data_IF_048992423303
#
_entry.id   IF_048992423303
#
_cell.length_a   1.000
_cell.length_b   1.000
_cell.length_c   1.000
_cell.angle_alpha   90.00
_cell.angle_beta   90.00
_cell.angle_gamma   90.00
#
_symmetry.space_group_name_H-M   'P 1'
#
loop_
_entity.id
_entity.type
_entity.pdbx_description
1 polymer ?
#
# COMPACT_ATOMS: atom_id res chain seq x y z
N UNK A 1 13.32 -16.28 14.95
CA UNK A 1 12.68 -15.06 13.98
C UNK A 1 11.73 -14.74 14.23
N UNK A 2 11.29 -13.92 14.16
CA UNK A 2 9.84 -13.49 13.85
C UNK A 2 9.97 -12.81 11.87
N UNK A 3 8.63 -13.26 11.62
CA UNK A 3 8.81 -13.19 9.91
C UNK A 3 7.63 -12.23 9.64
N UNK A 4 7.88 -10.87 9.17
CA UNK A 4 7.00 -9.77 8.60
C UNK A 4 6.88 -9.81 7.18
N UNK A 5 5.57 -9.62 6.60
CA UNK A 5 5.19 -9.77 5.64
C UNK A 5 4.97 -8.12 4.89
N UNK A 6 5.80 -7.11 4.57
CA UNK A 6 5.17 -6.30 4.00
C UNK A 6 4.43 -6.36 2.30
N UNK A 7 3.05 -6.30 2.32
CA UNK A 7 2.27 -6.43 1.03
C UNK A 7 1.94 -5.22 0.81
N UNK A 8 2.54 -4.56 -1.00
CA UNK A 8 1.49 -3.27 -1.11
C UNK A 8 2.25 -2.73 -2.32
N UNK A 9 2.29 -1.58 -2.93
CA UNK A 9 2.24 -1.36 -4.12
C UNK A 9 3.74 -0.49 -4.36
N UNK A 10 3.49 0.36 -5.12
CA UNK A 10 5.25 1.31 -5.52
C UNK A 10 5.85 1.86 -4.47
N UNK A 11 5.00 2.49 -3.00
CA UNK A 11 5.51 3.27 -2.38
C UNK A 11 6.24 1.71 -1.18
N UNK A 12 5.52 0.52 -1.20
CA UNK A 12 5.86 -0.59 -0.43
C UNK A 12 7.29 -1.14 -1.31
N UNK A 13 7.41 -0.93 -2.23
CA UNK A 13 8.50 -1.39 -3.44
C UNK A 13 9.94 -0.36 -2.88
N UNK A 14 9.55 0.61 -2.70
CA UNK A 14 10.76 2.16 -2.79
C UNK A 14 10.57 2.89 -4.44
N UNK A 15 10.06 3.12 -5.32
CA UNK A 15 9.92 3.50 -6.28
C UNK A 15 10.03 4.32 -6.28
N UNK A 16 11.42 4.88 -7.38
CA UNK A 16 12.08 6.22 -7.41
C UNK A 16 11.30 6.96 -8.45
N UNK A 17 10.93 8.44 -8.27
CA UNK A 17 9.64 9.22 -9.13
C UNK A 17 10.41 9.29 -10.36
N UNK A 18 12.57 9.38 -10.57
CA UNK A 18 12.83 9.39 -11.53
C UNK A 18 13.36 8.32 -12.31
N UNK A 19 12.70 7.56 -11.59
CA UNK A 19 12.66 6.04 -12.32
C UNK A 19 13.76 4.80 -11.34
N UNK A 20 13.37 3.29 -11.01
CA UNK A 20 14.34 2.44 -10.45
C UNK A 20 13.88 2.40 -8.51
N UNK A 21 14.09 2.16 -7.88
CA UNK A 21 14.03 1.63 -6.56
C UNK A 21 15.10 2.62 -5.68
N UNK A 22 14.34 2.69 -4.45
CA UNK A 22 15.45 3.19 -3.65
C UNK A 22 16.22 1.98 -2.74
N UNK A 23 17.15 1.95 -2.22
CA UNK A 23 18.41 1.04 -1.57
C UNK A 23 17.37 0.64 -0.14
N UNK A 24 18.10 -0.16 0.82
CA UNK A 24 17.79 -0.72 2.10
C UNK A 24 18.03 0.13 3.01
N UNK A 25 18.30 1.24 2.40
CA UNK A 25 19.28 2.51 3.82
C UNK A 25 17.80 3.50 3.56
N UNK A 26 17.27 3.25 2.31
CA UNK A 26 16.25 4.68 1.97
C UNK A 26 14.94 4.18 2.07
N UNK A 27 13.90 2.89 1.27
CA UNK A 27 12.96 2.43 1.62
C UNK A 27 12.62 2.25 2.76
N UNK A 28 10.79 2.02 3.38
CA UNK A 28 10.70 2.13 4.86
C UNK A 28 10.67 0.58 5.25
N UNK A 29 10.73 -0.71 4.33
CA UNK A 29 10.76 -1.55 4.69
C UNK A 29 12.41 -2.28 4.45
N UNK A 30 13.57 -1.52 4.51
CA UNK A 30 14.90 -2.08 4.77
C UNK A 30 14.98 -0.85 6.18
N UNK A 31 14.73 -0.16 6.01
CA UNK A 31 14.38 0.76 7.23
C UNK A 31 13.82 -0.01 8.76
N UNK A 32 12.29 -0.02 8.41
CA UNK A 32 12.19 -1.12 9.62
C UNK A 32 13.12 -2.43 9.48
N UNK A 33 14.01 -3.02 8.85
CA UNK A 33 14.60 -4.23 8.75
C UNK A 33 15.82 -3.46 10.05
N UNK A 34 16.64 -2.83 9.96
CA UNK A 34 17.34 -2.15 10.74
C UNK A 34 17.08 -1.82 12.15
N UNK A 35 15.75 -1.02 12.33
CA UNK A 35 15.13 -0.88 13.55
C UNK A 35 14.49 -1.82 14.28
N UNK A 36 14.10 -2.76 13.88
CA UNK A 36 14.00 -4.12 14.21
C UNK A 36 15.34 -5.18 14.99
N UNK A 37 16.50 -5.09 13.56
CA UNK A 37 17.01 -5.81 14.44
C UNK A 37 17.07 -7.40 13.70
N UNK A 38 18.30 -8.13 14.02
CA UNK A 38 18.23 -9.23 13.75
C UNK A 38 17.26 -10.42 14.07
N UNK A 39 16.50 -10.38 14.94
CA UNK A 39 15.02 -11.33 15.72
C UNK A 39 14.23 -10.72 14.61
N UNK A 40 13.95 -10.20 13.96
CA UNK A 40 13.00 -9.91 12.83
C UNK A 40 13.18 -10.25 11.18
N UNK A 41 12.55 -10.67 10.49
CA UNK A 41 13.18 -10.85 8.72
C UNK A 41 11.43 -9.91 8.35
N UNK A 42 12.04 -9.33 7.32
CA UNK A 42 11.26 -8.06 7.14
C UNK A 42 11.18 -9.09 5.24
N UNK A 43 10.23 -9.42 5.02
CA UNK A 43 9.91 -10.10 3.79
C UNK A 43 8.80 -8.88 2.83
N UNK A 44 9.40 -8.76 1.62
CA UNK A 44 9.47 -7.73 0.70
C UNK A 44 8.80 -7.89 -0.25
N UNK A 45 7.13 -7.72 -0.43
CA UNK A 45 6.15 -8.22 -1.57
C UNK A 45 5.87 -6.68 -1.89
N UNK A 46 6.15 -5.49 -2.14
CA UNK A 46 6.14 -4.43 -3.19
C UNK A 46 5.83 -5.10 -4.63
N UNK A 47 5.13 -4.61 -5.30
CA UNK A 47 4.60 -4.57 -6.41
C UNK A 47 4.53 -3.07 -7.33
N UNK A 48 4.81 -2.30 -7.91
CA UNK A 48 4.49 -1.14 -8.69
C UNK A 48 3.05 -1.15 -9.48
N UNK A 49 2.28 -0.39 -9.10
CA UNK A 49 0.81 -0.20 -9.82
C UNK A 49 0.17 -1.48 -9.24
N UNK A 50 0.66 -2.04 -8.44
CA UNK A 50 -0.47 -2.78 -7.83
C UNK A 50 -1.28 -2.29 -6.81
N UNK A 51 -2.73 -3.16 -7.30
CA UNK A 51 -4.00 -2.34 -6.84
C UNK A 51 -4.55 -3.27 -5.79
N UNK A 52 -5.50 -3.25 -4.95
CA UNK A 52 -6.35 -4.02 -3.91
C UNK A 52 -6.56 -5.30 -4.31
N UNK A 53 -7.74 -5.05 -4.86
CA UNK A 53 -8.47 -6.09 -5.99
C UNK A 53 -8.98 -5.38 -7.62
N UNK A 54 -8.16 -4.67 -8.45
CA UNK A 54 -9.18 -4.53 -8.75
C UNK A 54 -8.01 -4.47 -10.53
N UNK A 55 -8.27 -5.75 -11.73
CA UNK A 55 -8.06 -6.01 -12.86
C UNK A 55 -7.35 -4.57 -13.65
N UNK A 56 -6.38 -4.05 -13.76
CA UNK A 56 -5.92 -3.29 -14.37
C UNK A 56 -5.65 -3.21 -15.45
N UNK A 57 -6.76 -2.56 -16.53
CA UNK A 57 -6.72 -2.95 -17.92
C UNK A 57 -5.86 -2.85 -18.66
N UNK A 58 -4.80 -1.73 -18.60
CA UNK A 58 -3.82 -1.78 -19.11
C UNK A 58 -2.34 -2.06 -18.25
N UNK A 59 -2.69 -2.77 -17.48
CA UNK A 59 -1.08 -3.71 -16.40
C UNK A 59 -1.58 -4.63 -16.75
N UNK A 60 -1.49 -6.02 -16.79
CA UNK A 60 -2.02 -7.23 -16.39
C UNK A 60 -0.97 -7.84 -15.06
N UNK A 61 -1.53 -8.33 -14.45
CA UNK A 61 -1.06 -8.62 -12.87
C UNK A 61 -0.88 -8.03 -11.95
N UNK A 62 -1.70 -6.89 -11.90
CA UNK A 62 -1.73 -6.01 -10.75
C UNK A 62 -2.78 -6.15 -9.42
N UNK A 63 -3.44 -6.97 -9.58
CA UNK A 63 -4.97 -7.24 -8.87
C UNK A 63 -3.89 -8.04 -7.72
N UNK A 64 -3.72 -7.41 -6.61
CA UNK A 64 -3.25 -7.77 -5.36
C UNK A 64 -4.08 -8.98 -4.84
N UNK A 65 -5.00 -9.68 -5.22
CA UNK A 65 -5.65 -10.79 -4.46
C UNK A 65 -5.51 -12.06 -4.95
N UNK A 66 -5.15 -11.43 -6.45
CA UNK A 66 -4.55 -12.75 -7.64
C UNK A 66 -3.15 -13.20 -7.11
N UNK A 67 -2.35 -12.84 -6.19
CA UNK A 67 -1.17 -12.99 -5.76
C UNK A 67 -0.71 -13.25 -4.36
N UNK A 68 -1.92 -13.00 -3.53
CA UNK A 68 -1.78 -12.45 -2.14
C UNK A 68 -2.08 -14.15 -1.58
N UNK A 69 -3.28 -15.06 -1.87
CA UNK A 69 -2.90 -16.40 -1.31
C UNK A 69 -2.13 -17.12 -1.31
N UNK A 70 -1.16 -17.09 -2.26
CA UNK A 70 0.18 -17.64 -2.87
C UNK A 70 1.01 -17.27 -1.88
N UNK A 71 1.10 -16.07 -1.93
CA UNK A 71 2.24 -14.80 -1.75
C UNK A 71 2.20 -15.84 0.31
N UNK A 72 1.10 -15.45 0.65
CA UNK A 72 0.81 -15.50 2.27
C UNK A 72 1.66 -17.10 2.24
N UNK A 73 1.08 -18.15 1.46
CA UNK A 73 1.13 -19.28 1.77
C UNK A 73 3.08 -19.54 1.57
N UNK A 74 3.32 -19.22 0.47
CA UNK A 74 4.73 -19.75 0.55
C UNK A 74 5.80 -18.78 1.57
N UNK A 75 5.30 -18.20 2.85
CA UNK A 75 6.08 -17.32 3.47
C UNK A 75 5.86 -17.58 4.57
N UNK A 76 4.91 -18.36 5.19
CA UNK A 76 4.42 -19.03 6.63
C UNK A 76 5.90 -19.86 6.98
N UNK A 77 5.92 -19.40 8.70
CA UNK A 77 4.84 -18.79 9.35
C UNK A 77 5.04 -17.24 8.85
N UNK A 78 3.88 -17.10 9.15
CA UNK A 78 4.38 -15.49 9.61
C UNK A 78 3.57 -14.64 11.07
N UNK A 79 4.32 -13.89 11.24
CA UNK A 79 3.82 -12.98 12.78
C UNK A 79 3.60 -11.96 12.96
N UNK A 80 3.26 -11.23 11.41
CA UNK A 80 2.44 -9.81 10.85
C UNK A 80 2.84 -10.02 9.42
N UNK A 81 1.64 -8.85 8.97
CA UNK A 81 1.46 -8.66 7.72
C UNK A 81 0.76 -7.23 7.65
N UNK A 82 1.99 -6.75 7.19
CA UNK A 82 1.72 -4.76 7.24
C UNK A 82 1.13 -4.80 6.09
N UNK A 83 0.18 -4.55 5.37
CA UNK A 83 -0.90 -4.01 4.01
C UNK A 83 -0.95 -2.61 3.86
N UNK A 84 0.00 -2.06 3.00
CA UNK A 84 -0.54 -0.96 2.11
C UNK A 84 -0.30 -0.25 0.82
N UNK A 85 -2.00 -0.77 0.60
CA UNK A 85 -2.41 -0.52 -0.46
C UNK A 85 -3.46 0.36 -0.90
N UNK A 86 -4.46 0.90 -2.14
CA UNK A 86 -5.13 1.77 -2.27
C UNK A 86 -4.87 2.97 -3.37
N UNK A 87 -3.84 3.27 -3.46
CA UNK A 87 -3.26 4.31 -4.41
C UNK A 87 -3.45 3.78 -5.61
N UNK A 88 -3.05 2.79 -6.47
CA UNK A 88 -3.79 2.53 -7.71
C UNK A 88 -5.19 2.32 -7.77
N UNK A 89 -5.96 1.70 -6.53
CA UNK A 89 -7.14 1.77 -6.93
C UNK A 89 -7.83 3.12 -6.88
N UNK A 90 -7.40 4.45 -7.18
CA UNK A 90 -7.55 5.36 -6.84
C UNK A 90 -7.29 6.01 -8.57
N UNK A 91 -7.17 5.43 -9.50
CA UNK A 91 -7.02 5.97 -10.90
C UNK A 91 -8.78 5.61 -11.55
N UNK A 92 -8.83 6.29 -12.21
CA UNK A 92 -10.10 7.24 -12.64
C UNK A 92 -10.49 6.01 -13.63
N UNK A 93 -10.00 5.20 -14.42
CA UNK A 93 -10.71 4.46 -15.04
C UNK A 93 -11.06 3.28 -14.23
N UNK A 94 -11.07 3.10 -13.00
CA UNK A 94 -11.79 1.85 -12.44
C UNK A 94 -12.51 2.63 -11.51
N UNK A 95 -13.26 3.87 -11.77
CA UNK A 95 -14.43 4.52 -11.40
C UNK A 95 -14.56 4.47 -10.13
N UNK A 96 -13.53 5.27 -9.02
CA UNK A 96 -13.28 5.18 -7.63
C UNK A 96 -14.32 5.70 -6.97
N UNK A 97 -14.44 5.26 -5.79
CA UNK A 97 -14.89 5.74 -4.39
C UNK A 97 -14.09 5.20 -3.27
N UNK A 98 -14.53 6.40 -2.46
CA UNK A 98 -13.98 6.10 -0.75
C UNK A 98 -14.49 4.71 -0.42
N UNK A 99 -15.72 3.92 -0.21
CA UNK A 99 -16.39 3.28 -0.22
C UNK A 99 -15.90 1.60 -0.70
N UNK A 100 -15.68 1.88 -2.06
CA UNK A 100 -15.33 1.01 -3.11
C UNK A 100 -14.00 0.39 -2.83
N UNK A 101 -12.90 1.37 -2.35
CA UNK A 101 -12.05 1.43 -2.34
C UNK A 101 -11.49 0.61 -0.81
N UNK A 102 -12.19 0.77 -0.04
CA UNK A 102 -12.36 0.81 1.54
C UNK A 102 -12.91 -0.30 2.08
N UNK A 103 -14.22 -1.14 1.10
CA UNK A 103 -14.59 -2.45 0.73
C UNK A 103 -13.52 -3.36 0.38
N UNK A 104 -12.96 -3.07 -0.71
CA UNK A 104 -11.57 -3.67 -1.11
C UNK A 104 -10.35 -4.62 -0.37
N UNK A 105 -10.05 -3.26 0.08
CA UNK A 105 -9.10 -3.55 1.18
C UNK A 105 -9.83 -4.12 2.84
N UNK A 106 -10.82 -4.00 2.73
CA UNK A 106 -11.51 -4.94 3.78
C UNK A 106 -11.71 -6.45 3.68
N UNK A 107 -11.74 -6.58 1.94
CA UNK A 107 -11.68 -7.92 1.47
C UNK A 107 -10.34 -8.62 1.50
N UNK A 108 -9.27 -8.13 1.31
CA UNK A 108 -7.71 -8.33 1.45
C UNK A 108 -7.44 -8.33 2.79
N UNK A 109 -7.98 -7.83 3.93
CA UNK A 109 -7.28 -7.75 5.12
C UNK A 109 -8.45 -9.11 5.40
N UNK A 110 -9.17 -9.36 5.65
CA UNK A 110 -10.23 -10.78 5.72
C UNK A 110 -9.37 -12.04 4.99
N UNK A 111 -9.06 -11.62 3.99
CA UNK A 111 -8.36 -12.56 3.56
C UNK A 111 -7.01 -13.11 3.91
N UNK A 112 -6.42 -11.92 4.38
CA UNK A 112 -4.63 -12.36 4.94
C UNK A 112 -5.33 -12.98 6.77
N UNK A 113 -6.17 -12.71 6.82
CA UNK A 113 -6.84 -13.36 8.61
C UNK A 113 -6.65 -14.09 8.57
N UNK A 114 -7.94 -14.75 7.70
CA UNK A 114 -7.97 -16.48 7.40
C UNK A 114 -7.27 -17.51 6.68
N UNK A 115 -6.07 -16.63 6.25
CA UNK A 115 -5.44 -17.22 5.53
C UNK A 115 -4.14 -17.55 6.12
N UNK A 116 -3.53 -16.31 7.19
CA UNK A 116 -1.97 -16.57 7.22
C UNK A 116 -1.96 -16.86 9.25
N UNK A 117 -3.25 -16.61 9.39
CA UNK A 117 -3.20 -16.66 11.21
C UNK A 117 -2.61 -15.52 11.97
N UNK A 118 -1.64 -14.75 10.57
CA UNK A 118 -1.04 -13.68 11.22
C UNK A 118 -1.92 -12.52 11.60
N UNK A 119 -1.60 -11.73 12.53
CA UNK A 119 -2.02 -9.95 12.42
C UNK A 119 -2.10 -9.45 11.18
N UNK A 120 -2.92 -8.74 11.17
CA UNK A 120 -2.82 -7.41 10.52
C UNK A 120 -2.69 -5.82 10.31
N UNK A 121 -1.59 -5.78 10.12
CA UNK A 121 -1.57 -4.01 10.60
C UNK A 121 -2.20 -3.23 9.08
N UNK A 122 -2.92 -3.02 9.04
CA UNK A 122 -3.30 -1.97 7.86
C UNK A 122 -2.69 -0.57 7.54
N UNK A 123 -2.19 -0.07 7.08
CA UNK A 123 -1.57 1.42 6.74
C UNK A 123 -2.48 1.86 5.84
N UNK A 124 -2.66 2.81 6.03
CA UNK A 124 -3.04 3.72 4.35
C UNK A 124 -2.20 4.04 3.71
N UNK A 125 -2.46 4.79 2.28
CA UNK A 125 -1.90 5.37 1.26
C UNK A 125 -1.65 6.97 2.17
N UNK A 126 -0.57 7.39 1.60
CA UNK A 126 -0.24 8.87 1.78
C UNK A 126 -1.31 9.53 0.63
N UNK A 127 -1.51 10.86 0.68
CA UNK A 127 -2.28 11.66 -0.09
C UNK A 127 -1.40 11.47 -1.16
N UNK A 128 -2.64 11.88 -2.47
CA UNK A 128 -1.72 12.09 -3.86
C UNK A 128 -1.39 13.47 -3.67
N UNK A 129 -0.66 14.25 -3.95
CA UNK A 129 0.19 15.76 -4.42
C UNK A 129 -0.87 16.61 -4.85
N UNK A 130 -0.94 17.77 -4.60
CA UNK A 130 -1.47 18.60 -5.40
C UNK A 130 -1.47 19.10 -6.42
N UNK A 131 0.24 18.94 -6.84
CA UNK A 131 0.91 19.58 -8.08
C UNK A 131 0.30 17.57 -9.09
N UNK A 132 -0.40 16.98 -8.68
CA UNK A 132 -0.55 15.61 -9.35
C UNK A 132 -1.02 16.12 -11.21
N UNK A 133 -1.51 16.92 -11.49
CA UNK A 133 -2.10 17.89 -12.93
C UNK A 133 -0.20 17.41 -13.49
N UNK A 134 0.70 17.80 -12.88
CA UNK A 134 1.74 18.80 -13.71
C UNK A 134 2.47 17.59 -13.29
N UNK A 135 2.44 16.16 -13.16
CA UNK A 135 3.08 14.65 -12.89
C UNK A 135 2.69 13.98 -14.06
N UNK A 136 3.55 12.66 -14.69
CA UNK A 136 3.53 11.82 -15.03
C UNK A 136 2.24 11.10 -15.21
N UNK A 137 1.87 10.81 -14.28
CA UNK A 137 0.36 10.21 -13.66
C UNK A 137 -0.89 11.09 -13.66
N UNK A 138 -1.05 12.45 -14.27
CA UNK A 138 -1.95 13.16 -14.21
C UNK A 138 -3.05 12.49 -14.89
N UNK A 139 -3.19 12.05 -15.77
CA UNK A 139 -3.69 11.06 -17.30
C UNK A 139 -4.87 10.22 -15.93
N UNK A 140 -4.12 9.72 -14.86
CA UNK A 140 -4.74 8.43 -14.54
C UNK A 140 -5.41 8.85 -13.21
N UNK A 141 -4.60 9.88 -12.36
CA UNK A 141 -5.08 10.84 -11.47
C UNK A 141 -6.06 11.96 -11.50
N UNK A 142 -7.39 12.15 -11.58
CA UNK A 142 -7.51 13.29 -11.74
C UNK A 142 -7.92 14.06 -10.70
N UNK A 143 -8.45 15.16 -10.21
CA UNK A 143 -8.63 16.01 -9.27
C UNK A 143 -9.53 15.20 -8.49
N UNK A 144 -10.74 14.40 -8.98
CA UNK A 144 -11.27 13.79 -8.21
C UNK A 144 -10.35 12.60 -7.27
N UNK A 145 -9.43 12.04 -7.84
CA UNK A 145 -8.61 11.11 -6.59
C UNK A 145 -7.81 11.95 -5.89
N UNK A 146 -7.66 13.06 -5.84
CA UNK A 146 -7.09 13.66 -4.86
C UNK A 146 -7.91 13.84 -3.68
N UNK A 147 -9.41 14.32 -4.06
CA UNK A 147 -10.27 14.60 -3.00
C UNK A 147 -10.50 12.96 -2.03
N UNK A 148 -10.87 11.64 -2.90
CA UNK A 148 -10.73 10.43 -2.67
C UNK A 148 -9.67 10.12 -1.93
N UNK A 149 -7.94 10.20 -1.89
CA UNK A 149 -6.90 10.17 -0.88
C UNK A 149 -6.78 11.01 0.12
N UNK A 150 -7.52 11.72 0.14
CA UNK A 150 -7.78 12.51 1.66
C UNK A 150 -8.64 12.43 2.48
N UNK A 151 -10.06 11.53 2.44
CA UNK A 151 -11.21 10.87 2.41
C UNK A 151 -11.08 9.56 3.14
N UNK A 152 -9.63 8.35 2.56
CA UNK A 152 -9.93 7.66 2.42
C UNK A 152 -9.19 7.12 3.78
N UNK A 153 -8.08 7.50 4.41
CA UNK A 153 -7.67 7.37 5.74
C UNK A 153 -8.88 7.26 6.68
N UNK A 154 -9.68 7.82 6.53
CA UNK A 154 -10.87 7.59 7.29
C UNK A 154 -11.86 6.89 7.49
N UNK A 155 -11.97 6.32 6.36
CA UNK A 155 -12.62 5.28 5.46
C UNK A 155 -11.72 3.71 5.82
N UNK A 156 -10.29 3.73 6.13
CA UNK A 156 -9.90 2.40 6.55
C UNK A 156 -9.68 2.51 8.32
N UNK A 157 -9.43 3.41 8.95
CA UNK A 157 -9.66 3.21 10.10
C UNK A 157 -10.80 3.00 10.82
N UNK A 158 -11.79 3.43 9.92
CA UNK A 158 -13.45 2.64 10.19
C UNK A 158 -13.43 0.69 9.99
N UNK A 159 -13.06 0.77 8.72
CA UNK A 159 -12.05 -1.01 8.26
C UNK A 159 -11.45 -1.46 9.53
N UNK A 160 -10.35 -0.74 9.74
CA UNK A 160 -9.65 -1.53 10.87
C UNK A 160 -10.04 -1.74 11.79
N UNK A 161 -11.46 -0.85 12.94
CA UNK A 161 -12.08 -0.85 13.96
C UNK A 161 -13.02 -2.46 13.72
N UNK A 162 -13.50 -2.16 12.76
CA UNK A 162 -14.66 -2.88 12.45
C UNK A 162 -14.39 -4.45 12.08
N UNK A 163 -12.80 -4.54 11.78
CA UNK A 163 -11.51 -6.09 11.74
C UNK A 163 -11.07 -6.12 12.74
N UNK A 164 -10.99 -5.34 14.08
CA UNK A 164 -10.48 -5.56 15.11
C UNK A 164 -8.94 -5.48 14.58
N UNK A 165 -8.46 -4.79 14.14
CA UNK A 165 -7.03 -4.69 14.02
C UNK A 165 -6.25 -3.26 13.81
N UNK A 166 -5.05 -3.16 14.01
CA UNK A 166 -4.28 -1.95 14.07
C UNK A 166 -4.30 -1.17 12.69
N UNK A 167 -4.39 -0.24 13.31
CA UNK A 167 -4.59 1.03 11.85
C UNK A 167 -3.08 1.88 12.18
N UNK A 168 -2.71 2.21 10.49
CA UNK A 168 -1.61 3.59 10.94
C UNK A 168 -2.01 4.13 9.71
N UNK A 169 -2.54 5.76 10.08
CA UNK A 169 -2.75 6.35 8.91
C UNK A 169 -1.38 6.86 8.18
N UNK A 170 -0.84 6.45 7.34
CA UNK A 170 0.42 6.97 6.48
C UNK A 170 0.58 8.89 6.03
N UNK A 171 -0.38 8.98 5.94
CA UNK A 171 -0.79 10.41 5.30
C UNK A 171 -0.70 11.41 6.24
N UNK A 172 -0.82 10.85 7.43
CA UNK A 172 -0.47 11.83 8.69
C UNK A 172 1.13 11.89 9.37
N UNK A 173 1.63 10.82 8.90
CA UNK A 173 3.15 11.08 9.27
C UNK A 173 4.54 11.06 8.00
N UNK A 174 3.50 10.79 6.48
CA UNK A 174 4.79 11.59 5.20
C UNK A 174 3.96 12.00 4.38
N UNK A 175 4.80 12.98 3.64
CA UNK A 175 4.16 13.48 2.58
C UNK A 175 4.41 12.72 1.14
N UNK A 176 3.34 13.07 -0.06
CA UNK A 176 3.66 12.62 -1.81
C UNK A 176 5.23 13.37 -2.21
N UNK A 177 5.87 12.65 -2.58
CA UNK A 177 6.94 13.71 -3.35
C UNK A 177 6.56 15.17 -4.40
N UNK A 178 7.28 16.35 -4.73
CA UNK A 178 6.74 17.31 -4.99
C UNK A 178 7.57 16.80 -6.67
N UNK A 179 7.80 15.54 -6.76
CA UNK A 179 8.40 15.63 -8.63
C UNK A 179 7.14 14.47 -8.91
N UNK A 180 6.46 13.68 -8.20
CA UNK A 180 5.37 12.94 -8.85
C UNK A 180 4.14 12.99 -8.31
N UNK A 181 4.05 13.52 -7.24
CA UNK A 181 2.68 13.85 -6.42
C UNK A 181 1.77 12.70 -6.03
N UNK A 182 2.95 11.19 -6.34
CA UNK A 182 2.28 9.89 -6.09
C UNK A 182 2.97 9.00 -4.71
N UNK A 183 4.21 9.09 -5.31
CA UNK A 183 5.17 8.48 -4.16
C UNK A 183 6.03 9.28 -3.23
N UNK A 184 6.21 8.62 -1.70
CA UNK A 184 6.18 9.08 -0.69
C UNK A 184 7.85 9.51 -1.16
N UNK A 185 8.25 11.06 -0.49
CA UNK A 185 9.73 11.60 -0.60
C UNK A 185 10.66 10.66 1.02
N UNK A 186 11.88 10.36 0.75
CA UNK A 186 12.63 9.98 1.43
C UNK A 186 12.18 9.30 2.98
N UNK A 187 11.47 8.28 3.66
CA UNK A 187 11.08 8.45 4.55
C UNK A 187 12.39 8.76 5.92
N UNK A 188 12.59 9.70 6.00
CA UNK A 188 13.82 10.32 7.06
C UNK A 188 12.65 11.43 7.76
#
# INVERSE_FOLDING_TARGET
MKHILCYGDSNTHGYIPSGGRYDDDTRYTGILAKLLGSDYRIIEEGLNSRTSSFDDPFEPYKNGMDCLVPCLDSHKPLDLTILMLGSNDMKVYFSPSVEKIAGSLAKVCQTILMVSEAPVLLVSPIYLGDNMADSDFAASFPPSSIAISHELGGALEEVARQLDIPFLDAAKVTLPSKEDSLHSVSYT
#
